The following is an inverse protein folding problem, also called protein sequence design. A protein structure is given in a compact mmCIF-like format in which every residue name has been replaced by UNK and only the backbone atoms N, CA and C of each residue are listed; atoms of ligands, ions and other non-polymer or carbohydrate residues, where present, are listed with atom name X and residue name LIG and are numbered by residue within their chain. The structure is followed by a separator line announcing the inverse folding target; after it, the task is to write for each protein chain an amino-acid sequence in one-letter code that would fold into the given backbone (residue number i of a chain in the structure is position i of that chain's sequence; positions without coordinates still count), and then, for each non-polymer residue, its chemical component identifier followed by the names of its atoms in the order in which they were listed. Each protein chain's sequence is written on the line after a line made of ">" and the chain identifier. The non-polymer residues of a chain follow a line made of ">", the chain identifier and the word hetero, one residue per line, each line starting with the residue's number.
data_IF_646757375623
#
_entry.id   IF_646757375623
#
_cell.length_a   1.000
_cell.length_b   1.000
_cell.length_c   1.000
_cell.angle_alpha   90.00
_cell.angle_beta   90.00
_cell.angle_gamma   90.00
#
_symmetry.space_group_name_H-M   'P 1'
#
loop_
_entity.id
_entity.type
_entity.pdbx_description
1 polymer ?
#
# COMPACT_ATOMS: atom_id res chain seq x y z
N UNK A 1 11.82 -8.05 -7.86
CA UNK A 1 10.59 -8.77 -7.18
C UNK A 1 10.87 -9.37 -6.04
N UNK A 2 9.59 -9.89 -5.64
CA UNK A 2 9.12 -10.52 -4.20
C UNK A 2 9.61 -11.39 -3.96
N UNK A 3 10.26 -12.00 -2.70
CA UNK A 3 10.68 -12.89 -2.38
C UNK A 3 9.73 -14.02 -2.08
N UNK A 4 8.88 -13.16 -0.88
CA UNK A 4 7.54 -14.20 -1.11
C UNK A 4 6.61 -14.15 -2.15
N UNK A 5 5.85 -15.14 -2.66
CA UNK A 5 4.30 -15.03 -3.50
C UNK A 5 3.79 -13.91 -2.83
N UNK A 6 3.06 -13.45 -4.55
CA UNK A 6 1.93 -12.26 -3.69
C UNK A 6 1.02 -12.95 -3.30
N UNK A 7 -0.43 -12.32 -2.71
CA UNK A 7 -1.42 -13.01 -2.68
C UNK A 7 -1.97 -12.19 -3.35
N UNK A 8 -2.46 -12.95 -4.43
CA UNK A 8 -3.70 -12.47 -5.55
C UNK A 8 -4.64 -11.88 -5.01
N UNK A 9 -5.30 -11.25 -5.70
CA UNK A 9 -6.92 -10.55 -5.01
C UNK A 9 -8.21 -11.84 -5.41
N UNK A 10 -7.65 -12.49 -6.41
CA UNK A 10 -8.56 -13.63 -6.53
C UNK A 10 -8.75 -14.62 -5.54
N UNK A 11 -9.69 -15.11 -4.36
CA UNK A 11 -9.67 -16.03 -3.66
C UNK A 11 -8.78 -15.27 -2.58
N UNK A 12 -8.59 -13.95 -2.39
CA UNK A 12 -8.22 -13.91 -1.14
C UNK A 12 -9.49 -14.15 0.17
N UNK A 13 -8.81 -14.08 1.09
CA UNK A 13 -9.92 -14.41 2.53
C UNK A 13 -10.94 -12.69 2.53
N UNK A 14 -12.08 -12.87 3.05
CA UNK A 14 -13.02 -11.73 3.32
C UNK A 14 -12.24 -10.06 3.61
N UNK A 15 -11.27 -10.33 4.80
CA UNK A 15 -10.58 -9.23 5.34
C UNK A 15 -9.67 -8.34 4.55
N UNK A 16 -8.81 -9.70 4.10
CA UNK A 16 -7.76 -8.55 2.48
C UNK A 16 -8.39 -8.70 1.19
N UNK A 17 -9.83 -8.79 0.93
CA UNK A 17 -10.33 -8.54 -0.21
C UNK A 17 -10.88 -7.59 -0.14
N UNK A 18 -11.53 -7.36 1.32
CA UNK A 18 -12.21 -5.58 1.72
C UNK A 18 -11.31 -4.74 1.43
N UNK A 19 -9.75 -4.66 1.49
CA UNK A 19 -8.87 -3.85 1.76
C UNK A 19 -8.47 -3.76 0.35
N UNK A 20 -8.40 -4.77 -0.47
CA UNK A 20 -7.91 -4.93 -2.01
C UNK A 20 -9.05 -3.91 -2.60
N UNK A 21 -10.52 -4.23 -2.17
CA UNK A 21 -11.49 -3.85 -3.20
C UNK A 21 -11.21 -2.00 -3.12
N UNK A 22 -10.89 -1.53 -1.67
CA UNK A 22 -10.96 -0.29 -1.00
C UNK A 22 -9.76 0.70 -1.88
N UNK A 23 -8.38 -0.49 -1.85
CA UNK A 23 -7.66 0.35 -2.60
C UNK A 23 -7.70 -0.36 -4.21
N UNK A 24 -8.27 -1.07 -4.86
CA UNK A 24 -8.66 -0.88 -6.48
C UNK A 24 -9.32 0.50 -6.79
N UNK A 25 -10.75 0.74 -5.55
CA UNK A 25 -11.24 1.89 -6.23
C UNK A 25 -10.86 3.09 -6.23
N UNK A 26 -9.79 3.25 -5.11
CA UNK A 26 -8.88 4.66 -5.24
C UNK A 26 -7.51 4.67 -6.72
N UNK A 27 -6.88 3.52 -6.63
CA UNK A 27 -5.85 3.62 -7.48
C UNK A 27 -5.85 2.82 -9.00
N UNK A 28 -7.05 2.22 -8.85
CA UNK A 28 -7.17 1.49 -10.91
C UNK A 28 -6.87 0.22 -10.30
N UNK A 29 -5.61 -0.29 -9.41
CA UNK A 29 -5.26 -1.39 -8.92
C UNK A 29 -4.87 -1.62 -7.97
N UNK A 30 -4.44 -3.17 -7.61
CA UNK A 30 -3.91 -3.36 -6.26
C UNK A 30 -2.29 -3.10 -6.39
N UNK A 31 -1.65 -2.49 -5.36
CA UNK A 31 0.12 -2.48 -5.82
C UNK A 31 0.68 -3.31 -5.35
N UNK A 32 1.52 -4.25 -5.72
CA UNK A 32 2.41 -5.65 -4.63
C UNK A 32 2.79 -5.09 -3.54
N UNK A 33 3.09 -4.17 -3.43
CA UNK A 33 3.02 -3.57 -1.62
C UNK A 33 1.93 -4.39 -1.02
N UNK A 34 0.23 -3.95 -1.75
CA UNK A 34 -0.53 -4.75 -0.76
C UNK A 34 -0.44 -6.09 -1.15
N UNK A 35 -0.39 -6.91 -1.83
CA UNK A 35 -0.16 -8.17 -2.03
C UNK A 35 0.85 -8.78 -0.93
N UNK A 36 1.86 -8.28 -0.95
CA UNK A 36 3.23 -8.79 -0.26
C UNK A 36 2.52 -8.58 1.29
N UNK A 37 1.40 -7.91 2.07
CA UNK A 37 1.56 -7.44 3.52
C UNK A 37 0.12 -8.49 3.36
N UNK A 38 -0.48 -8.61 2.67
CA UNK A 38 -1.99 -9.17 2.71
C UNK A 38 -1.39 -10.97 3.34
N UNK A 39 -0.62 -11.35 3.17
CA UNK A 39 0.39 -12.31 4.34
C UNK A 39 0.27 -11.86 5.77
N UNK A 40 -0.35 -10.47 5.96
CA UNK A 40 -0.44 -10.34 7.04
C UNK A 40 -1.66 -9.31 7.50
N UNK A 41 -3.19 -9.76 7.32
CA UNK A 41 -4.14 -9.30 7.30
C UNK A 41 -4.16 -8.20 8.33
N UNK A 42 -3.89 -7.83 9.42
CA UNK A 42 -3.71 -7.01 10.71
C UNK A 42 -3.08 -5.62 10.28
N UNK A 43 -1.52 -6.11 9.80
CA UNK A 43 -0.63 -4.98 8.94
C UNK A 43 -1.36 -4.58 8.05
N UNK A 44 -1.89 -5.17 7.12
CA UNK A 44 -2.56 -4.49 5.65
C UNK A 44 -3.62 -3.82 5.77
N UNK A 45 -4.31 -3.93 6.96
CA UNK A 45 -5.76 -3.24 7.55
C UNK A 45 -5.12 -1.98 8.23
N UNK A 46 -3.99 -1.99 9.02
CA UNK A 46 -2.78 -0.96 9.74
C UNK A 46 -2.60 -0.16 8.00
N UNK A 47 -1.40 -0.41 7.40
CA UNK A 47 -0.94 0.34 6.71
C UNK A 47 -1.67 1.09 5.59
N UNK A 48 -3.41 0.21 5.55
CA UNK A 48 -4.17 1.15 4.55
C UNK A 48 -4.80 2.51 5.03
N UNK A 49 -4.80 1.94 6.46
CA UNK A 49 -5.44 3.03 7.72
C UNK A 49 -4.19 4.05 7.46
N UNK A 50 -3.17 4.00 7.61
CA UNK A 50 -1.96 4.94 7.80
C UNK A 50 -1.88 5.62 6.78
N UNK A 51 -1.64 5.15 5.51
CA UNK A 51 -1.81 5.61 4.14
C UNK A 51 -2.27 6.84 3.66
N UNK A 52 -3.84 6.42 4.62
CA UNK A 52 -5.20 7.25 4.50
C UNK A 52 -5.38 7.92 5.45
N UNK A 53 -4.82 8.18 6.63
CA UNK A 53 -4.01 9.32 7.40
C UNK A 53 -3.17 10.30 6.55
N UNK A 54 -2.39 9.58 6.11
CA UNK A 54 -1.04 10.47 5.43
C UNK A 54 -1.94 11.39 3.93
N UNK A 55 -2.81 10.86 3.87
CA UNK A 55 -3.67 12.36 2.73
C UNK A 55 -4.34 13.12 3.32
N UNK A 56 -4.34 13.22 4.86
CA UNK A 56 -5.15 14.51 5.18
C UNK A 56 -3.86 15.57 5.72
N UNK A 57 -3.30 15.42 5.37
CA UNK A 57 -2.10 16.19 6.08
C UNK A 57 -2.27 17.78 5.76
N UNK A 58 -1.49 18.77 6.22
CA UNK A 58 -1.29 20.08 6.00
C UNK A 58 -0.35 20.45 4.36
N UNK A 59 0.32 19.11 3.82
CA UNK A 59 1.56 19.27 3.02
C UNK A 59 0.31 19.18 1.66
N UNK A 60 0.91 20.05 1.17
CA UNK A 60 0.87 19.80 -0.56
C UNK A 60 0.70 18.40 -1.05
N UNK A 61 0.06 18.29 -1.94
CA UNK A 61 -0.04 16.57 -2.50
C UNK A 61 1.69 16.41 -3.15
N UNK A 62 2.06 17.39 -4.41
CA UNK A 62 3.43 17.21 -4.49
C UNK A 62 4.42 16.81 -3.63
N UNK A 63 4.66 18.19 -2.65
CA UNK A 63 5.86 18.01 -1.45
C UNK A 63 5.51 16.27 -0.79
N UNK A 64 4.18 16.04 -0.47
CA UNK A 64 4.01 14.24 -0.05
C UNK A 64 4.75 13.51 -0.41
N UNK A 65 4.33 14.05 -1.68
CA UNK A 65 5.12 12.43 -2.90
C UNK A 65 6.68 12.89 -3.14
N UNK A 66 7.19 13.97 -3.11
CA UNK A 66 8.65 14.19 -2.86
C UNK A 66 9.15 13.64 -2.03
N UNK A 67 8.66 14.20 -0.79
CA UNK A 67 9.39 13.62 0.80
C UNK A 67 8.72 11.70 1.03
N UNK A 68 8.12 10.98 -0.06
CA UNK A 68 8.30 9.74 0.01
C UNK A 68 9.77 9.10 -1.04
N UNK A 69 9.24 10.05 -1.82
CA UNK A 69 10.35 9.70 -3.07
C UNK A 69 12.11 9.48 -2.46
N UNK A 70 12.15 11.37 -1.69
CA UNK A 70 13.48 11.40 -1.27
C UNK A 70 13.93 10.18 -0.03
N UNK A 71 12.65 9.68 0.76
CA UNK A 71 13.23 8.81 1.41
C UNK A 71 13.26 7.24 1.12
N UNK A 72 12.87 7.18 0.14
CA UNK A 72 12.98 5.84 -0.71
C UNK A 72 14.31 5.90 -1.15
N UNK A 73 14.48 6.89 -1.85
CA UNK A 73 16.20 6.87 -2.70
C UNK A 73 17.30 7.10 -1.36
N UNK A 74 16.98 7.45 -0.35
CA UNK A 74 17.83 7.56 0.56
C UNK A 74 18.40 6.27 1.54
N UNK A 75 17.26 5.30 1.21
CA UNK A 75 16.60 4.35 1.66
C UNK A 75 17.82 3.13 0.62
N UNK A 76 17.64 3.05 -0.46
CA UNK A 76 17.93 2.27 -1.42
C UNK A 76 16.66 1.58 -1.93
N UNK A 77 15.23 2.04 -1.54
CA UNK A 77 14.15 1.44 -1.42
C UNK A 77 13.95 1.75 -3.31
N UNK A 78 13.95 0.23 -4.26
CA UNK A 78 13.73 0.21 -5.76
C UNK A 78 12.35 0.23 -5.55
N UNK A 79 11.77 -0.72 -5.16
CA UNK A 79 9.98 -0.45 -5.54
C UNK A 79 9.74 1.25 -5.81
#
# INVERSE_FOLDING_TARGET
>A
MARVPDVEPDGAPEDVARVFASVRQRAGRVLNFFKGLAHFPAGLAAAESLLGALRTTTLEPKLRELAYLKASQLNGCAY
#
